data_IF_463335218605
#
_entry.id   IF_463335218605
#
_cell.length_a   1.000
_cell.length_b   1.000
_cell.length_c   1.000
_cell.angle_alpha   90.00
_cell.angle_beta   90.00
_cell.angle_gamma   90.00
#
_symmetry.space_group_name_H-M   'P 1'
#
loop_
_entity.id
_entity.type
_entity.pdbx_description
1 polymer ?
#
# COMPACT_ATOMS: atom_id res chain seq x y z
N UNK A 1 -28.33 -6.72 -9.77
CA UNK A 1 -27.29 -5.74 -8.73
C UNK A 1 -27.23 -4.58 -9.64
N UNK A 2 -27.29 -3.57 -9.36
CA UNK A 2 -27.06 -2.35 -9.88
C UNK A 2 -25.71 -2.33 -9.51
N UNK A 3 -24.65 -2.02 -10.88
CA UNK A 3 -23.30 -1.44 -10.83
C UNK A 3 -23.57 -0.51 -9.94
N UNK A 4 -21.97 -0.44 -8.98
CA UNK A 4 -21.84 0.66 -8.26
C UNK A 4 -21.60 2.11 -9.12
N UNK A 5 -22.03 3.37 -8.64
CA UNK A 5 -21.49 4.29 -9.54
C UNK A 5 -20.29 4.65 -9.22
N UNK A 6 -19.10 5.22 -9.81
CA UNK A 6 -17.96 5.67 -9.77
C UNK A 6 -17.51 6.15 -8.13
N UNK A 7 -18.74 7.34 -8.00
CA UNK A 7 -18.10 7.61 -5.81
C UNK A 7 -18.61 6.45 -4.81
N UNK A 8 -19.18 5.89 -5.36
CA UNK A 8 -19.66 4.31 -4.34
C UNK A 8 -18.33 3.39 -4.40
N UNK A 9 -18.05 3.51 -5.93
CA UNK A 9 -16.93 2.40 -5.69
C UNK A 9 -15.52 3.07 -5.28
N UNK A 10 -15.52 4.23 -5.13
CA UNK A 10 -14.29 5.11 -4.43
C UNK A 10 -14.40 5.23 -2.76
N UNK A 11 -15.42 5.06 -2.49
CA UNK A 11 -15.85 4.94 -1.07
C UNK A 11 -15.18 3.49 -0.39
N UNK A 12 -16.02 2.65 -0.93
CA UNK A 12 -15.79 1.45 -0.77
C UNK A 12 -14.46 1.09 -0.77
N UNK A 13 -13.51 1.63 -1.60
CA UNK A 13 -12.21 1.40 -1.97
C UNK A 13 -11.44 2.01 -0.75
N UNK A 14 -11.65 3.04 -0.49
CA UNK A 14 -11.41 3.85 0.78
C UNK A 14 -11.20 3.56 2.26
N UNK A 15 -12.37 2.60 2.30
CA UNK A 15 -13.22 2.23 3.42
C UNK A 15 -12.08 0.81 3.18
N UNK A 16 -11.76 0.18 2.54
CA UNK A 16 -11.17 -1.35 2.25
C UNK A 16 -9.63 -0.77 2.64
N UNK A 17 -8.88 0.18 1.96
CA UNK A 17 -8.23 0.35 2.26
C UNK A 17 -7.47 1.03 3.56
N UNK A 18 -8.38 1.91 4.18
CA UNK A 18 -8.52 1.67 6.02
C UNK A 18 -8.39 1.18 6.89
N UNK A 19 -9.07 -0.09 6.28
CA UNK A 19 -9.09 -1.25 7.16
C UNK A 19 -8.06 -2.04 7.01
N UNK A 20 -7.87 -2.54 5.98
CA UNK A 20 -6.50 -3.38 5.93
C UNK A 20 -4.51 -2.44 6.60
N UNK A 21 -5.48 -0.92 6.80
CA UNK A 21 -3.50 -0.35 7.49
C UNK A 21 -4.13 -0.61 8.94
N UNK A 22 -5.19 -0.35 9.14
CA UNK A 22 -5.69 -0.30 10.08
C UNK A 22 -5.53 -1.89 11.31
N UNK A 23 -5.89 -3.34 10.48
CA UNK A 23 -5.26 -4.12 10.86
C UNK A 23 -4.09 -4.72 10.62
N UNK A 24 -3.05 -4.37 10.03
CA UNK A 24 -1.47 -4.11 9.34
C UNK A 24 -0.97 -3.44 11.10
N UNK A 25 -1.40 -2.06 11.13
CA UNK A 25 -0.80 -1.69 12.51
C UNK A 25 -1.11 -2.26 13.74
N UNK A 26 -2.08 -3.01 14.22
CA UNK A 26 -2.63 -3.65 15.26
C UNK A 26 -2.07 -4.92 15.38
N UNK A 27 -1.63 -5.74 14.03
CA UNK A 27 -0.52 -7.19 13.56
C UNK A 27 0.49 -6.95 13.72
N UNK A 28 1.44 -5.51 13.67
CA UNK A 28 2.89 -4.98 13.59
C UNK A 28 3.43 -5.16 12.24
N UNK A 29 2.21 -5.45 11.29
CA UNK A 29 2.79 -6.64 9.96
C UNK A 29 2.97 -5.66 9.04
N UNK A 30 3.79 -5.28 7.98
CA UNK A 30 3.94 -4.39 6.81
C UNK A 30 2.93 -4.51 5.75
N UNK A 31 3.00 -3.65 4.97
CA UNK A 31 1.97 -3.70 3.23
C UNK A 31 2.61 -3.93 2.45
N UNK A 32 2.69 -4.44 1.36
CA UNK A 32 2.98 -3.76 -0.17
C UNK A 32 1.88 -4.14 -0.77
N UNK A 33 2.59 -2.57 -1.59
CA UNK A 33 1.22 -2.41 -2.34
C UNK A 33 2.01 -1.94 -3.93
N UNK A 34 1.32 -1.62 -4.54
CA UNK A 34 2.24 -0.75 -6.22
C UNK A 34 1.33 0.92 -5.99
N UNK A 35 2.33 1.92 -5.86
CA UNK A 35 1.89 3.39 -5.75
C UNK A 35 3.15 3.74 -6.99
N UNK A 36 2.50 3.98 -7.99
CA UNK A 36 3.23 5.45 -9.28
C UNK A 36 3.98 4.07 -9.87
N UNK A 37 3.40 2.73 -10.11
CA UNK A 37 4.29 2.00 -11.22
C UNK A 37 5.46 1.38 -9.96
N UNK A 38 6.13 2.09 -8.83
CA UNK A 38 6.71 1.56 -7.80
C UNK A 38 6.17 0.32 -7.05
N UNK A 39 6.87 -0.69 -6.43
CA UNK A 39 6.56 -1.94 -5.15
C UNK A 39 6.88 -0.91 -4.33
N UNK A 40 5.78 -0.81 -3.21
CA UNK A 40 5.77 0.31 -1.79
C UNK A 40 5.80 -0.87 -0.75
N UNK A 41 6.43 -0.89 0.33
CA UNK A 41 6.47 -1.45 1.63
C UNK A 41 6.17 -0.38 2.00
N UNK A 42 4.77 -0.36 3.47
CA UNK A 42 4.34 0.02 4.63
C UNK A 42 4.74 -0.42 5.54
N UNK A 43 5.37 0.10 6.65
CA UNK A 43 5.50 -0.78 8.09
C UNK A 43 4.24 -0.19 9.23
N UNK A 44 4.41 -1.34 9.91
CA UNK A 44 3.53 -0.85 10.96
C UNK A 44 3.30 0.30 11.80
N UNK A 45 4.12 1.21 11.67
CA UNK A 45 4.06 2.68 12.10
C UNK A 45 3.94 3.64 11.08
N UNK A 46 3.79 3.24 10.04
CA UNK A 46 3.60 4.38 8.86
C UNK A 46 4.90 4.38 7.92
N UNK A 47 5.83 4.25 8.54
CA UNK A 47 7.39 4.65 7.84
C UNK A 47 6.68 3.58 6.14
N UNK A 48 7.19 4.35 5.00
CA UNK A 48 7.01 3.71 3.66
C UNK A 48 8.52 3.61 2.97
N UNK A 49 8.56 3.13 1.98
CA UNK A 49 9.77 2.76 1.46
C UNK A 49 9.74 2.18 -0.25
N UNK A 50 9.59 2.68 -0.89
CA UNK A 50 10.29 2.48 -2.51
C UNK A 50 10.74 1.04 -2.49
N UNK A 51 10.35 -0.10 -3.09
CA UNK A 51 11.42 -1.01 -3.27
C UNK A 51 11.88 -1.13 -4.82
N UNK A 52 13.20 -0.95 -4.93
CA UNK A 52 13.50 -1.07 -6.27
C UNK A 52 14.64 -2.11 -6.68
N UNK A 53 14.70 -2.84 -7.43
CA UNK A 53 15.49 -3.88 -8.15
C UNK A 53 16.38 -2.89 -8.39
N UNK A 54 17.66 -3.00 -8.39
CA UNK A 54 18.83 -2.29 -9.62
C UNK A 54 19.58 -3.45 -10.30
N UNK A 55 20.33 -3.07 -11.21
CA UNK A 55 20.94 -3.68 -12.57
C UNK A 55 21.56 -4.90 -12.23
N UNK A 56 21.75 -5.37 -10.80
CA UNK A 56 22.41 -6.45 -10.30
C UNK A 56 21.42 -7.44 -9.79
N UNK A 57 20.23 -6.73 -9.98
CA UNK A 57 19.12 -7.72 -9.12
C UNK A 57 18.93 -7.70 -7.78
N UNK A 58 19.56 -6.33 -7.44
CA UNK A 58 19.69 -6.49 -5.90
C UNK A 58 18.25 -5.30 -5.45
N UNK A 59 17.55 -5.81 -4.36
CA UNK A 59 16.66 -5.56 -3.49
C UNK A 59 16.98 -3.72 -3.21
N UNK A 60 16.94 -2.63 -3.28
CA UNK A 60 16.97 -1.13 -2.84
C UNK A 60 15.66 -0.67 -2.02
N UNK A 61 15.69 -0.18 -0.61
CA UNK A 61 14.99 0.77 -0.12
C UNK A 61 14.71 2.00 0.12
N UNK A 62 14.01 2.96 -0.15
CA UNK A 62 14.22 4.03 -0.72
C UNK A 62 13.27 4.75 0.46
N UNK A 63 13.19 5.42 1.23
CA UNK A 63 12.06 6.08 2.10
C UNK A 63 11.41 6.97 1.35
N UNK A 64 10.08 6.97 1.05
CA UNK A 64 9.10 7.82 0.53
C UNK A 64 8.27 8.75 1.72
N UNK A 65 8.35 9.80 1.66
CA UNK A 65 7.05 10.70 2.72
C UNK A 65 6.12 10.65 1.88
#
# INVERSE_FOLDING_TARGET
MSAKTGQELKEVLKAASKSVREKAKLTGAPLFYMQNGNRVREDADGRKYALIVDGDGKLLEFSIE
#
